data_IF_525481289451
#
_entry.id   IF_525481289451
#
_cell.length_a   1.000
_cell.length_b   1.000
_cell.length_c   1.000
_cell.angle_alpha   90.00
_cell.angle_beta   90.00
_cell.angle_gamma   90.00
#
_symmetry.space_group_name_H-M   'P 1'
#
loop_
_entity.id
_entity.type
_entity.pdbx_description
1 polymer ?
#
# COMPACT_ATOMS: atom_id res chain seq x y z
N UNK A 1 -26.14 -8.25 -0.50
CA UNK A 1 -23.99 -7.54 0.18
C UNK A 1 -24.18 -7.63 1.29
N UNK A 2 -23.86 -8.56 2.11
CA UNK A 2 -23.56 -8.61 3.28
C UNK A 2 -22.67 -8.28 4.36
N UNK A 3 -22.47 -7.74 5.26
CA UNK A 3 -21.76 -7.34 5.56
C UNK A 3 -20.98 -7.89 6.55
N UNK A 4 -21.04 -9.20 6.02
CA UNK A 4 -19.85 -9.42 6.42
C UNK A 4 -18.29 -9.56 4.94
N UNK A 5 -19.33 -9.03 3.91
CA UNK A 5 -17.71 -9.08 2.96
C UNK A 5 -16.96 -7.66 3.40
N UNK A 6 -17.23 -6.99 4.05
CA UNK A 6 -16.46 -5.83 4.32
C UNK A 6 -15.42 -5.70 5.73
N UNK A 7 -16.26 -6.93 6.60
CA UNK A 7 -14.91 -6.92 7.56
C UNK A 7 -14.40 -8.48 7.23
N UNK A 8 -14.34 -9.10 6.27
CA UNK A 8 -13.45 -9.81 5.68
C UNK A 8 -12.43 -9.01 5.06
N UNK A 9 -12.71 -8.20 4.27
CA UNK A 9 -11.71 -7.54 3.66
C UNK A 9 -10.88 -6.86 4.17
N UNK A 10 -12.04 -5.89 5.39
CA UNK A 10 -10.95 -5.38 6.11
C UNK A 10 -9.88 -5.62 6.95
N UNK A 11 -9.98 -7.10 7.90
CA UNK A 11 -9.51 -8.08 8.04
C UNK A 11 -7.96 -8.35 7.32
N UNK A 12 -8.39 -8.76 5.71
CA UNK A 12 -7.06 -9.05 5.03
C UNK A 12 -6.56 -8.06 4.55
N UNK A 13 -7.31 -6.70 4.46
CA UNK A 13 -6.32 -5.77 4.11
C UNK A 13 -5.19 -5.15 5.34
N UNK A 14 -5.35 -5.41 6.74
CA UNK A 14 -4.60 -4.95 8.24
C UNK A 14 -3.78 -6.22 7.83
N UNK A 15 -3.95 -7.42 7.77
CA UNK A 15 -3.14 -8.40 7.82
C UNK A 15 -1.91 -8.29 6.77
N UNK A 16 -1.99 -7.79 5.07
CA UNK A 16 -1.11 -7.15 4.71
C UNK A 16 -0.64 -6.00 4.83
N UNK A 17 -1.50 -5.30 5.75
CA UNK A 17 -0.44 -4.18 6.23
C UNK A 17 0.56 -4.36 6.93
N UNK A 18 0.47 -5.00 8.09
CA UNK A 18 1.22 -6.06 8.99
C UNK A 18 2.67 -6.26 8.29
N UNK A 19 2.22 -7.25 7.03
CA UNK A 19 2.99 -8.10 6.50
C UNK A 19 4.25 -7.25 5.99
N UNK A 20 4.01 -6.17 5.40
CA UNK A 20 4.81 -5.53 4.37
C UNK A 20 5.24 -4.49 5.21
N UNK A 21 6.62 -4.63 5.30
CA UNK A 21 7.53 -3.24 6.24
C UNK A 21 7.71 -2.05 5.31
N UNK A 22 8.84 -1.13 5.78
CA UNK A 22 9.31 -0.24 5.98
C UNK A 22 10.59 -0.51 4.86
N UNK A 23 10.53 0.15 3.30
CA UNK A 23 12.02 -0.58 2.58
C UNK A 23 11.11 -1.87 1.53
N UNK A 24 10.18 -2.44 1.42
CA UNK A 24 9.32 -3.41 0.89
C UNK A 24 9.16 -2.99 -0.32
N UNK A 25 9.21 -3.37 -1.50
CA UNK A 25 8.40 -3.13 -3.37
C UNK A 25 7.19 -3.31 -2.92
N UNK A 26 5.94 -2.61 -3.37
CA UNK A 26 4.78 -3.45 -3.56
C UNK A 26 4.39 -2.46 -4.92
N UNK A 27 3.80 -3.60 -6.10
CA UNK A 27 3.24 -3.31 -6.87
C UNK A 27 1.61 -3.05 -7.14
N UNK A 28 1.12 -2.45 -7.99
CA UNK A 28 -0.34 -2.01 -8.25
C UNK A 28 -0.96 -3.04 -9.15
N UNK A 29 -2.13 -3.60 -8.79
CA UNK A 29 -3.12 -4.17 -10.24
C UNK A 29 -3.37 -3.39 -11.49
N UNK A 30 -3.58 -2.24 -11.05
CA UNK A 30 -4.15 -0.89 -11.85
C UNK A 30 -3.56 0.64 -11.44
N UNK A 31 -3.17 1.30 -12.42
CA UNK A 31 -2.77 2.90 -12.80
C UNK A 31 -3.87 3.16 -11.54
N UNK A 32 -2.75 4.33 -10.66
CA UNK A 32 -3.56 5.28 -9.48
C UNK A 32 -3.57 6.58 -10.24
N UNK A 33 -5.02 7.17 -10.26
CA UNK A 33 -5.50 8.28 -10.99
C UNK A 33 -6.03 9.10 -9.76
N UNK A 34 -5.53 10.85 -9.41
CA UNK A 34 -5.90 10.87 -8.53
C UNK A 34 -6.27 12.72 -8.90
N UNK A 35 -7.44 13.28 -9.18
CA UNK A 35 -7.57 14.58 -9.74
C UNK A 35 -7.22 14.53 -11.23
N UNK A 36 -7.68 13.42 -12.01
CA UNK A 36 -7.55 13.55 -13.32
C UNK A 36 -5.92 13.31 -14.02
N UNK A 37 -4.98 12.71 -12.83
CA UNK A 37 -4.24 13.08 -13.05
C UNK A 37 -3.02 11.47 -12.64
N UNK A 38 -2.34 10.89 -13.55
CA UNK A 38 -1.83 9.57 -13.10
C UNK A 38 -0.76 9.96 -12.04
N UNK A 39 -0.87 9.07 -10.87
CA UNK A 39 -0.21 9.32 -9.52
C UNK A 39 0.80 8.10 -9.67
N UNK A 40 0.48 6.69 -9.86
CA UNK A 40 1.07 5.72 -9.89
C UNK A 40 1.22 5.02 -10.84
N UNK A 41 1.48 3.76 -11.10
CA UNK A 41 1.56 3.18 -12.62
C UNK A 41 1.48 1.44 -12.26
N UNK A 42 0.26 0.61 -12.69
CA UNK A 42 0.26 -0.36 -12.50
C UNK A 42 1.84 -1.70 -12.92
N UNK A 43 2.23 -2.67 -12.18
CA UNK A 43 3.09 -3.64 -11.95
C UNK A 43 4.59 -2.44 -12.10
N UNK A 44 4.56 -1.48 -11.34
CA UNK A 44 5.72 -0.72 -11.37
C UNK A 44 5.90 -1.10 -9.76
N UNK A 45 7.35 -1.53 -9.01
CA UNK A 45 7.49 -1.91 -8.11
C UNK A 45 7.77 -0.07 -7.16
N UNK A 46 7.01 0.12 -6.35
CA UNK A 46 7.31 1.28 -5.35
C UNK A 46 7.76 0.86 -4.03
N UNK A 47 8.93 1.48 -3.74
CA UNK A 47 9.46 0.92 -2.09
C UNK A 47 8.66 2.19 -0.78
N UNK A 48 7.98 1.05 -0.13
CA UNK A 48 7.18 1.71 0.94
C UNK A 48 8.22 3.02 1.91
N UNK A 49 7.70 3.83 1.95
CA UNK A 49 8.78 4.95 2.44
C UNK A 49 8.22 4.86 3.91
N UNK A 50 6.54 4.91 4.46
CA UNK A 50 6.45 4.65 5.33
C UNK A 50 4.81 3.95 5.96
N UNK A 51 4.60 3.77 6.92
CA UNK A 51 3.39 2.82 7.26
C UNK A 51 2.80 3.83 8.21
N UNK A 52 0.99 4.43 7.97
CA UNK A 52 0.06 4.86 8.78
C UNK A 52 -0.78 4.08 9.30
N UNK A 53 -0.62 4.09 10.53
CA UNK A 53 -1.79 3.02 11.43
C UNK A 53 -3.00 3.61 11.43
N UNK A 54 -4.20 3.38 11.20
CA UNK A 54 -5.54 3.52 11.34
C UNK A 54 -6.57 2.66 12.58
N UNK A 55 -7.13 3.66 13.35
CA UNK A 55 -8.09 3.07 14.27
C UNK A 55 -9.01 2.45 13.30
N UNK A 56 -9.79 1.36 13.07
CA UNK A 56 -11.26 1.16 12.99
C UNK A 56 -12.14 1.89 13.16
N UNK A 57 -12.73 2.25 12.06
CA UNK A 57 -13.49 1.79 10.57
C UNK A 57 -12.44 2.21 9.72
N UNK A 58 -11.60 3.27 9.93
CA UNK A 58 -9.97 3.55 8.72
C UNK A 58 -9.29 2.19 8.31
N UNK A 59 -8.99 2.08 7.36
CA UNK A 59 -8.30 0.88 6.75
C UNK A 59 -6.71 1.80 7.05
N UNK A 60 -5.99 0.99 7.59
CA UNK A 60 -4.57 1.51 7.26
C UNK A 60 -3.80 1.67 6.07
N UNK A 61 -2.74 2.28 6.21
CA UNK A 61 -2.40 2.94 4.78
C UNK A 61 -0.72 2.42 4.48
N UNK A 62 0.04 2.48 3.40
CA UNK A 62 1.17 2.34 3.03
C UNK A 62 1.62 3.72 2.51
N UNK A 63 2.87 3.95 2.34
CA UNK A 63 2.93 5.10 1.78
C UNK A 63 4.00 5.09 1.25
N UNK A 64 4.28 5.93 -0.66
CA UNK A 64 5.25 5.05 -1.66
C UNK A 64 5.08 7.01 -2.21
N UNK A 65 6.59 6.67 -2.58
CA UNK A 65 6.67 7.76 -3.37
C UNK A 65 6.24 7.67 -4.83
N UNK A 66 5.42 8.90 -5.76
CA UNK A 66 4.93 8.47 -6.75
C UNK A 66 6.39 8.80 -7.90
N UNK A 67 6.59 7.64 -8.61
CA UNK A 67 7.30 8.11 -9.97
C UNK A 67 7.05 8.94 -10.56
N UNK A 68 6.03 9.53 -11.14
CA UNK A 68 5.40 10.32 -12.01
C UNK A 68 5.32 12.18 -11.21
N UNK A 69 4.97 11.88 -9.91
CA UNK A 69 5.17 13.46 -9.22
C UNK A 69 5.78 13.82 -8.34
N UNK A 70 6.90 12.63 -7.79
CA UNK A 70 7.21 12.95 -6.88
C UNK A 70 6.71 13.08 -5.34
N UNK A 71 5.62 12.74 -4.78
CA UNK A 71 4.72 13.08 -4.32
C UNK A 71 4.65 11.74 -3.25
N UNK A 72 3.96 11.56 -2.13
CA UNK A 72 4.00 10.64 -1.23
C UNK A 72 2.20 10.16 -1.06
N UNK A 73 2.19 9.11 -1.98
CA UNK A 73 0.93 8.99 -1.83
C UNK A 73 0.30 7.67 -1.03
N UNK A 74 -0.34 7.99 -0.28
CA UNK A 74 -0.95 6.85 1.09
C UNK A 74 -1.60 5.83 -0.23
N UNK A 75 -1.35 4.52 0.09
CA UNK A 75 -1.69 3.48 -0.40
C UNK A 75 -2.43 2.19 0.30
N UNK A 76 -3.96 2.40 0.01
CA UNK A 76 -4.91 0.89 0.60
C UNK A 76 -4.10 -0.38 -0.05
N UNK A 77 -4.19 -1.56 1.05
CA UNK A 77 -3.56 -2.74 0.80
C UNK A 77 -4.30 -2.99 -0.38
N UNK A 78 -5.34 -2.85 -0.31
CA UNK A 78 -6.07 -3.83 -1.19
C UNK A 78 -5.82 -3.60 -2.84
N UNK A 79 -5.30 -2.23 -3.15
CA UNK A 79 -4.65 -1.97 -4.43
C UNK A 79 -3.69 -2.83 -4.92
N UNK A 80 -3.01 -3.59 -4.34
CA UNK A 80 -1.79 -4.13 -4.69
C UNK A 80 -1.98 -5.26 -4.56
N UNK A 81 -1.21 -5.96 -5.78
CA UNK A 81 -1.34 -7.36 -6.90
C UNK A 81 -0.21 -8.47 -6.14
N UNK A 82 1.49 -7.75 -5.75
CA UNK A 82 2.00 -8.26 -5.12
C UNK A 82 2.97 -7.36 -4.21
N UNK A 83 3.96 -7.94 -3.28
CA UNK A 83 4.79 -6.90 -2.13
C UNK A 83 6.26 -8.12 -2.82
N UNK A 84 7.47 -7.37 -2.26
CA UNK A 84 8.67 -8.32 -2.68
C UNK A 84 9.46 -7.40 -1.38
N UNK A 85 9.74 -8.25 -0.06
CA UNK A 85 10.74 -7.75 0.69
C UNK A 85 12.04 -7.38 0.54
N UNK A 86 12.33 -6.51 1.39
CA UNK A 86 13.24 -5.51 0.77
C UNK A 86 14.87 -6.60 1.07
N UNK A 87 15.65 -7.14 -0.40
CA UNK A 87 16.77 -7.80 -0.12
C UNK A 87 17.67 -7.40 0.61
N UNK A 88 17.92 -5.71 1.30
CA UNK A 88 18.79 -5.86 2.66
C UNK A 88 17.52 -5.05 3.62
N UNK A 89 17.02 -5.86 4.39
CA UNK A 89 16.20 -5.71 5.70
C UNK A 89 16.89 -4.32 6.57
N UNK A 90 16.50 -3.53 6.28
CA UNK A 90 17.04 -1.97 6.99
C UNK A 90 16.63 -2.22 8.70
N UNK A 91 17.82 -2.84 8.95
CA UNK A 91 18.18 -3.91 10.67
C UNK A 91 18.44 -2.20 11.35
N UNK A 92 16.99 -1.36 11.94
CA UNK A 92 17.45 -0.41 12.94
C UNK A 92 17.13 -1.46 14.51
N UNK A 93 18.64 -1.31 14.32
CA UNK A 93 18.79 -1.66 16.12
C UNK A 93 18.47 -0.35 16.56
#
# INVERSE_FOLDING_TARGET
MSVLDYTELHMETELLWNEIDIGDSVMLDADLYESNRCKLHKYQAYEVVAKVHCMAPEPSRLVVESDVTGEFIKLHPALLCSYQSAENPISRA
#
